data_IF_351557188729
#
_entry.id   IF_351557188729
#
_cell.length_a   1.000
_cell.length_b   1.000
_cell.length_c   1.000
_cell.angle_alpha   90.00
_cell.angle_beta   90.00
_cell.angle_gamma   90.00
#
_symmetry.space_group_name_H-M   'P 1'
#
loop_
_entity.id
_entity.type
_entity.pdbx_description
1 polymer ?
#
# COMPACT_ATOMS: atom_id res chain seq x y z
N UNK A 1 35.02 27.12 -10.84
CA UNK A 1 33.54 26.02 -10.84
C UNK A 1 32.97 26.24 -9.56
N UNK A 2 31.96 27.63 -10.00
CA UNK A 2 31.22 28.13 -8.48
C UNK A 2 30.07 26.56 -8.54
N UNK A 3 29.98 25.71 -7.74
CA UNK A 3 29.32 24.96 -7.24
C UNK A 3 28.21 25.62 -6.14
N UNK A 4 26.57 26.30 -7.14
CA UNK A 4 25.84 26.54 -6.60
C UNK A 4 25.14 25.82 -5.57
N UNK A 5 24.85 26.28 -4.38
CA UNK A 5 24.22 25.77 -3.11
C UNK A 5 23.04 25.18 -3.07
N UNK A 6 22.18 25.98 -3.94
CA UNK A 6 20.88 25.75 -4.03
C UNK A 6 20.21 24.59 -4.97
N UNK A 7 21.25 24.18 -5.85
CA UNK A 7 21.51 23.25 -6.85
C UNK A 7 21.63 21.71 -6.15
N UNK A 8 22.43 22.26 -5.24
CA UNK A 8 23.28 20.60 -4.41
C UNK A 8 21.54 20.38 -3.67
N UNK A 9 21.38 21.21 -2.44
CA UNK A 9 20.34 21.29 -1.76
C UNK A 9 19.08 20.66 -2.08
N UNK A 10 18.35 20.93 -3.49
CA UNK A 10 17.32 20.80 -4.12
C UNK A 10 17.76 19.55 -4.59
N UNK A 11 18.88 18.93 -4.92
CA UNK A 11 19.27 17.57 -5.47
C UNK A 11 19.06 17.14 -3.94
N UNK A 12 19.55 17.03 -3.13
CA UNK A 12 19.62 16.75 -1.84
C UNK A 12 18.34 16.55 -1.10
N UNK A 13 17.36 16.96 -1.24
CA UNK A 13 15.59 17.10 -1.49
C UNK A 13 15.14 16.12 -2.33
N UNK A 14 15.08 16.32 -3.16
CA UNK A 14 14.65 15.20 -4.20
C UNK A 14 15.14 13.72 -4.17
N UNK A 15 16.17 13.69 -3.68
CA UNK A 15 17.22 11.87 -3.38
C UNK A 15 16.69 11.57 -1.92
N UNK A 16 16.11 12.24 -1.35
CA UNK A 16 15.37 12.05 0.23
C UNK A 16 14.43 10.53 0.07
N UNK A 17 14.42 10.34 -1.14
CA UNK A 17 12.85 8.76 -1.41
C UNK A 17 11.70 9.03 -1.37
N UNK A 18 11.54 9.85 -0.19
CA UNK A 18 9.82 10.17 -0.02
C UNK A 18 9.27 11.04 -0.85
N UNK A 19 10.18 12.17 -1.18
CA UNK A 19 9.30 13.08 -2.43
C UNK A 19 9.20 12.48 -3.71
N UNK A 20 10.33 11.86 -4.36
CA UNK A 20 10.39 11.38 -5.17
C UNK A 20 9.21 10.26 -5.70
N UNK A 21 9.06 9.51 -4.85
CA UNK A 21 7.62 8.27 -4.76
C UNK A 21 6.04 8.77 -4.46
N UNK A 22 6.27 9.27 -3.54
CA UNK A 22 5.02 10.29 -3.41
C UNK A 22 4.66 11.07 -4.86
N UNK A 23 5.75 11.71 -5.56
CA UNK A 23 5.78 13.34 -6.78
C UNK A 23 5.08 11.77 -7.61
N UNK A 24 5.83 10.94 -7.85
CA UNK A 24 5.93 9.57 -9.16
C UNK A 24 4.19 9.26 -8.45
N UNK A 25 3.86 9.08 -7.59
CA UNK A 25 1.94 8.50 -7.28
C UNK A 25 0.78 9.54 -8.14
N UNK A 26 1.21 11.11 -7.64
CA UNK A 26 0.49 11.53 -8.34
C UNK A 26 0.45 11.43 -9.60
N UNK A 27 1.46 12.44 -10.02
CA UNK A 27 2.17 12.49 -11.48
C UNK A 27 1.05 11.08 -12.31
N UNK A 28 1.41 9.97 -11.98
CA UNK A 28 1.07 8.37 -12.83
C UNK A 28 -0.69 8.45 -12.25
N UNK A 29 -1.01 8.60 -10.76
CA UNK A 29 -2.47 8.80 -10.76
C UNK A 29 -3.67 9.97 -11.18
N UNK A 30 -2.91 10.95 -11.84
CA UNK A 30 -3.77 11.91 -12.55
C UNK A 30 -3.29 11.80 -14.13
N UNK A 31 -2.50 11.49 -14.54
CA UNK A 31 -2.37 10.70 -16.22
C UNK A 31 -3.15 9.61 -16.40
N UNK A 32 -3.19 8.77 -15.44
CA UNK A 32 -4.33 7.67 -15.08
C UNK A 32 -5.96 7.99 -15.46
N UNK A 33 -6.46 8.82 -14.19
CA UNK A 33 -7.33 9.41 -14.59
C UNK A 33 -8.04 10.38 -15.51
N UNK A 34 -6.90 11.27 -16.31
CA UNK A 34 -7.32 11.38 -17.52
C UNK A 34 -8.03 10.82 -18.83
N UNK A 35 -6.78 9.75 -18.62
CA UNK A 35 -7.14 8.46 -19.57
C UNK A 35 -8.58 7.87 -19.35
N UNK A 36 -8.92 7.50 -18.14
CA UNK A 36 -10.07 6.94 -18.03
C UNK A 36 -11.53 7.86 -18.22
N UNK A 37 -11.14 9.43 -17.98
CA UNK A 37 -12.02 10.71 -18.17
C UNK A 37 -12.03 10.51 -19.17
N UNK A 38 -11.07 10.80 -20.10
CA UNK A 38 -11.68 10.70 -22.00
C UNK A 38 -12.52 9.29 -22.34
N UNK A 39 -11.74 8.43 -22.05
CA UNK A 39 -12.83 7.44 -22.12
C UNK A 39 -14.06 7.12 -21.86
N UNK A 40 -14.58 7.71 -20.81
CA UNK A 40 -15.58 8.09 -20.25
C UNK A 40 -16.43 9.04 -21.17
N UNK A 41 -15.45 10.30 -21.25
CA UNK A 41 -16.55 11.31 -22.04
C UNK A 41 -16.78 11.05 -23.57
N UNK A 42 -15.61 10.40 -24.21
CA UNK A 42 -15.70 10.39 -25.33
C UNK A 42 -16.45 9.10 -26.07
N UNK A 43 -16.80 7.93 -24.80
CA UNK A 43 -17.18 6.80 -25.13
C UNK A 43 -18.44 6.09 -24.56
N UNK A 44 -18.70 6.40 -23.15
CA UNK A 44 -19.99 6.19 -22.42
C UNK A 44 -20.62 7.35 -21.91
N UNK A 45 -20.61 8.51 -21.97
CA UNK A 45 -21.02 9.73 -21.82
C UNK A 45 -22.17 9.62 -23.33
N UNK A 46 -21.46 9.44 -24.77
CA UNK A 46 -22.54 9.50 -26.19
C UNK A 46 -23.18 8.26 -25.26
N UNK A 47 -22.95 7.29 -25.09
CA UNK A 47 -24.03 5.68 -24.78
C UNK A 47 -25.05 5.97 -24.05
N UNK A 48 -24.73 6.61 -22.75
CA UNK A 48 -25.89 7.16 -21.78
C UNK A 48 -27.11 8.04 -22.08
N UNK A 49 -25.88 9.51 -23.41
CA UNK A 49 -26.94 10.06 -23.89
C UNK A 49 -27.96 9.01 -24.77
N UNK A 50 -27.50 8.50 -25.43
CA UNK A 50 -28.36 7.80 -26.40
C UNK A 50 -29.47 7.31 -25.38
N UNK A 51 -29.62 6.48 -24.67
CA UNK A 51 -30.51 5.75 -23.61
C UNK A 51 -30.85 6.81 -22.97
N UNK A 52 -30.26 7.66 -22.21
CA UNK A 52 -31.30 8.88 -21.68
C UNK A 52 -31.87 10.19 -22.21
N UNK A 53 -31.67 10.30 -23.89
CA UNK A 53 -32.31 10.64 -24.48
C UNK A 53 -31.91 11.96 -24.70
N UNK A 54 -30.83 12.64 -25.23
CA UNK A 54 -30.34 13.39 -26.15
C UNK A 54 -29.98 14.81 -25.10
N UNK A 55 -30.92 14.95 -23.99
CA UNK A 55 -30.70 16.08 -23.40
C UNK A 55 -31.35 15.15 -21.92
N UNK A 56 -29.93 15.24 -20.93
CA UNK A 56 -30.24 15.73 -19.65
C UNK A 56 -30.82 16.76 -19.20
N UNK A 57 -30.97 18.02 -19.59
CA UNK A 57 -31.73 18.69 -19.78
C UNK A 57 -33.31 18.74 -19.20
N UNK A 58 -33.99 17.88 -19.62
CA UNK A 58 -35.10 17.82 -18.81
C UNK A 58 -35.27 18.08 -17.27
N UNK A 59 -33.68 17.87 -16.90
CA UNK A 59 -33.89 18.52 -15.51
C UNK A 59 -32.88 19.36 -14.47
N UNK A 60 -32.84 20.14 -15.83
CA UNK A 60 -31.85 21.68 -15.80
C UNK A 60 -32.74 23.28 -15.25
N UNK A 61 -33.13 22.97 -13.58
CA UNK A 61 -33.81 23.97 -13.45
C UNK A 61 -33.08 25.38 -13.53
N UNK A 62 -33.83 26.71 -13.99
CA UNK A 62 -33.18 28.18 -13.47
C UNK A 62 -33.30 28.23 -12.39
N UNK A 63 -33.00 28.53 -11.24
CA UNK A 63 -33.46 29.33 -10.17
C UNK A 63 -33.65 30.74 -10.63
N UNK A 64 -32.74 31.23 -11.30
CA UNK A 64 -33.51 32.60 -11.95
C UNK A 64 -33.45 32.78 -13.51
N UNK A 65 -34.72 33.05 -14.03
CA UNK A 65 -35.15 32.85 -15.42
C UNK A 65 -33.60 33.81 -15.98
N UNK A 66 -33.07 33.86 -17.08
CA UNK A 66 -32.06 34.78 -17.27
C UNK A 66 -30.56 34.35 -16.98
N UNK A 67 -30.42 33.55 -16.63
CA UNK A 67 -28.99 33.88 -15.68
C UNK A 67 -28.63 32.51 -15.59
N UNK A 68 -27.85 32.15 -16.65
CA UNK A 68 -27.05 30.88 -17.20
C UNK A 68 -26.15 30.36 -15.39
N UNK A 69 -25.37 31.16 -14.75
CA UNK A 69 -24.80 30.71 -13.79
C UNK A 69 -26.15 30.12 -12.64
N UNK A 70 -27.63 30.20 -12.93
CA UNK A 70 -28.51 30.03 -11.74
C UNK A 70 -29.00 28.44 -12.53
N UNK A 71 -28.30 27.83 -13.32
CA UNK A 71 -28.80 26.46 -13.83
C UNK A 71 -28.24 25.83 -13.04
N UNK A 72 -29.04 24.48 -12.80
CA UNK A 72 -29.06 23.27 -12.21
C UNK A 72 -28.93 22.02 -12.76
N UNK A 73 -28.36 21.61 -13.49
CA UNK A 73 -27.95 20.28 -13.84
C UNK A 73 -28.41 19.03 -13.31
N UNK A 74 -29.29 18.63 -12.75
CA UNK A 74 -29.33 17.60 -12.20
C UNK A 74 -28.45 16.42 -12.81
N UNK A 75 -28.82 15.96 -14.42
CA UNK A 75 -28.05 15.17 -15.36
C UNK A 75 -26.63 15.07 -15.76
N UNK A 76 -26.33 16.60 -14.89
CA UNK A 76 -24.74 16.51 -14.73
C UNK A 76 -23.94 15.91 -13.83
N UNK A 77 -25.00 16.06 -12.93
CA UNK A 77 -24.48 14.99 -11.54
C UNK A 77 -24.75 13.50 -11.73
N UNK A 78 -26.23 13.38 -12.31
CA UNK A 78 -25.69 11.86 -12.44
C UNK A 78 -24.78 10.90 -13.66
N UNK A 79 -24.22 11.86 -14.68
CA UNK A 79 -23.28 11.65 -15.48
C UNK A 79 -22.16 11.42 -14.81
N UNK A 80 -21.95 12.63 -14.02
CA UNK A 80 -20.41 12.58 -12.67
C UNK A 80 -20.51 11.45 -12.03
N UNK A 81 -21.33 10.75 -11.60
CA UNK A 81 -21.62 10.28 -10.75
C UNK A 81 -21.38 8.70 -11.25
N UNK A 82 -22.39 8.69 -12.33
CA UNK A 82 -22.04 7.48 -13.54
C UNK A 82 -19.86 7.45 -13.68
N UNK A 83 -19.80 8.66 -14.37
CA UNK A 83 -18.45 8.38 -14.50
C UNK A 83 -17.41 8.38 -13.65
N UNK A 84 -17.45 8.75 -12.20
CA UNK A 84 -17.37 8.11 -10.87
C UNK A 84 -17.19 6.57 -10.81
N UNK A 85 -18.08 5.94 -10.63
CA UNK A 85 -18.04 5.11 -10.85
C UNK A 85 -17.55 3.37 -11.83
N UNK A 86 -17.40 4.36 -13.26
CA UNK A 86 -16.41 4.21 -13.77
C UNK A 86 -15.38 3.87 -13.81
N UNK A 87 -14.73 4.89 -13.48
CA UNK A 87 -13.08 5.05 -13.09
C UNK A 87 -12.99 4.23 -11.74
N UNK A 88 -14.00 4.30 -10.86
CA UNK A 88 -13.61 3.23 -9.83
C UNK A 88 -13.47 2.00 -10.23
N UNK A 89 -14.51 1.30 -11.07
CA UNK A 89 -14.48 0.02 -11.36
C UNK A 89 -13.32 -0.35 -12.05
N UNK A 90 -12.75 0.87 -13.25
CA UNK A 90 -11.21 0.24 -14.00
C UNK A 90 -10.11 0.31 -12.71
N UNK A 91 -10.14 1.01 -11.98
CA UNK A 91 -8.80 1.38 -11.25
C UNK A 91 -9.30 -0.05 -10.10
N UNK A 92 -10.82 -0.62 -9.24
CA UNK A 92 -10.36 -2.04 -8.90
C UNK A 92 -10.20 -2.73 -9.38
N UNK A 93 -10.50 -3.52 -10.86
CA UNK A 93 -10.32 -4.48 -11.43
C UNK A 93 -9.08 -4.42 -12.02
N UNK A 94 -8.26 -3.31 -12.83
CA UNK A 94 -7.30 -3.36 -13.20
C UNK A 94 -5.82 -3.34 -12.50
N UNK A 95 -6.05 -2.57 -11.38
CA UNK A 95 -4.89 -2.28 -9.70
C UNK A 95 -5.08 -3.01 -9.00
N UNK A 96 -6.23 -2.97 -8.04
CA UNK A 96 -6.90 -3.67 -6.70
C UNK A 96 -6.76 -4.80 -7.05
N UNK A 97 -7.46 -5.44 -7.47
CA UNK A 97 -7.68 -7.18 -8.42
C UNK A 97 -6.65 -7.86 -8.45
N UNK A 98 -5.78 -7.53 -9.46
CA UNK A 98 -4.34 -7.94 -9.92
C UNK A 98 -3.07 -8.07 -8.14
N UNK A 99 -3.62 -7.10 -7.85
CA UNK A 99 -2.37 -6.35 -6.75
C UNK A 99 -2.90 -7.42 -5.48
N UNK A 100 -4.51 -7.33 -5.06
CA UNK A 100 -4.54 -8.39 -4.03
C UNK A 100 -4.26 -9.75 -4.44
N UNK A 101 -4.66 -10.20 -5.57
CA UNK A 101 -4.27 -11.46 -5.88
C UNK A 101 -2.44 -11.56 -6.08
N UNK A 102 -1.92 -10.98 -5.99
CA UNK A 102 -0.57 -11.15 -6.39
C UNK A 102 -0.08 -11.42 -4.85
N UNK A 103 -0.61 -10.03 -3.94
CA UNK A 103 -0.09 -10.29 -2.61
C UNK A 103 -0.67 -11.38 -1.90
N UNK A 104 -1.50 -12.13 -2.43
CA UNK A 104 -2.06 -13.38 -1.76
C UNK A 104 -1.66 -14.67 -2.08
N UNK A 105 -1.29 -14.65 -3.42
CA UNK A 105 -0.23 -15.52 -4.14
C UNK A 105 1.46 -15.56 -3.71
N UNK A 106 1.68 -14.07 -3.02
CA UNK A 106 2.97 -14.09 -2.59
C UNK A 106 3.08 -14.10 -1.04
N UNK A 107 1.47 -14.25 -0.46
CA UNK A 107 1.87 -14.65 1.50
C UNK A 107 1.44 -16.22 1.36
N UNK A 108 0.68 -16.98 0.25
CA UNK A 108 0.90 -18.00 0.14
C UNK A 108 1.85 -19.04 0.01
N UNK A 109 2.69 -18.41 -0.83
CA UNK A 109 3.98 -19.27 -1.00
C UNK A 109 5.03 -18.71 0.08
N UNK A 110 4.95 -17.92 1.41
CA UNK A 110 5.64 -17.70 2.34
C UNK A 110 5.27 -18.43 3.45
N UNK A 111 4.11 -19.81 3.37
CA UNK A 111 3.70 -20.10 4.27
C UNK A 111 3.02 -19.08 5.70
N UNK A 112 2.21 -17.82 4.74
CA UNK A 112 1.57 -17.01 5.87
C UNK A 112 0.44 -16.96 5.33
N UNK A 113 -0.61 -17.75 6.12
CA UNK A 113 -2.20 -17.92 5.87
C UNK A 113 -2.54 -16.11 5.93
N UNK A 114 -3.22 -16.27 4.22
CA UNK A 114 -3.91 -14.90 4.31
C UNK A 114 -4.78 -14.56 5.03
N UNK A 115 -5.78 -15.01 6.13
CA UNK A 115 -6.50 -14.93 6.90
C UNK A 115 -5.46 -14.50 8.19
N UNK A 116 -4.43 -14.81 8.67
CA UNK A 116 -3.71 -14.07 9.66
C UNK A 116 -2.98 -12.73 9.28
N UNK A 117 -3.16 -11.62 10.37
CA UNK A 117 -2.83 -10.50 10.27
C UNK A 117 -1.10 -10.79 10.36
N UNK A 118 -0.27 -9.94 9.31
CA UNK A 118 0.68 -10.15 9.38
C UNK A 118 0.81 -9.76 10.98
N UNK A 119 2.35 -10.21 11.35
CA UNK A 119 2.67 -10.32 12.81
C UNK A 119 3.13 -9.01 12.87
N UNK A 120 2.74 -7.83 13.76
CA UNK A 120 3.23 -7.05 13.98
C UNK A 120 4.81 -6.96 14.27
N UNK A 121 5.69 -5.76 14.15
CA UNK A 121 6.76 -5.22 14.68
C UNK A 121 7.03 -6.11 16.09
N UNK A 122 5.65 -5.76 16.86
CA UNK A 122 5.96 -5.64 18.10
C UNK A 122 6.15 -7.49 18.58
N UNK A 123 5.44 -8.03 17.51
CA UNK A 123 4.98 -9.72 18.20
C UNK A 123 6.24 -10.03 17.53
N UNK A 124 6.75 -10.06 16.38
CA UNK A 124 8.19 -9.93 16.51
C UNK A 124 9.33 -9.88 16.88
N UNK A 125 9.37 -8.71 17.32
CA UNK A 125 10.34 -8.53 18.19
C UNK A 125 10.33 -9.40 20.46
N UNK A 126 9.04 -9.60 20.27
CA UNK A 126 8.88 -10.49 21.50
C UNK A 126 9.15 -11.69 20.90
N UNK A 127 9.07 -12.47 19.69
CA UNK A 127 9.69 -13.63 19.12
C UNK A 127 10.84 -14.08 19.46
N UNK A 128 11.61 -12.63 18.96
CA UNK A 128 13.43 -13.01 18.49
C UNK A 128 13.94 -12.48 20.17
N UNK A 129 13.02 -11.86 21.07
CA UNK A 129 14.03 -11.91 22.21
C UNK A 129 13.28 -12.91 23.40
N UNK A 130 12.29 -13.61 23.25
CA UNK A 130 12.29 -15.01 23.52
C UNK A 130 13.26 -16.13 23.08
N UNK A 131 12.92 -15.96 21.91
CA UNK A 131 14.66 -17.17 21.18
C UNK A 131 16.18 -16.66 21.52
N UNK A 132 16.04 -15.26 21.83
CA UNK A 132 17.53 -14.83 22.53
C UNK A 132 18.02 -15.18 24.03
N UNK A 133 16.33 -14.84 24.69
CA UNK A 133 16.79 -15.63 26.06
C UNK A 133 16.76 -17.24 26.15
N UNK A 134 15.91 -18.04 25.22
CA UNK A 134 16.19 -19.32 25.07
C UNK A 134 17.81 -19.80 24.24
N UNK A 135 17.96 -19.61 23.62
CA UNK A 135 19.21 -19.37 23.59
C UNK A 135 20.46 -19.11 24.66
N UNK A 136 20.39 -18.09 25.35
CA UNK A 136 21.60 -17.98 26.44
C UNK A 136 21.27 -18.27 27.36
N UNK A 137 20.05 -19.18 27.45
CA UNK A 137 19.75 -19.93 28.73
C UNK A 137 20.51 -21.65 28.16
N UNK A 138 20.20 -21.79 27.01
CA UNK A 138 21.11 -23.14 25.97
C UNK A 138 22.83 -22.94 26.68
N UNK A 139 23.24 -21.93 25.90
CA UNK A 139 24.72 -21.29 26.58
C UNK A 139 24.53 -21.29 27.51
N UNK A 140 24.10 -21.01 28.67
CA UNK A 140 24.50 -21.36 30.10
C UNK A 140 24.21 -22.88 30.60
N UNK A 141 23.46 -23.50 30.08
CA UNK A 141 23.71 -25.18 30.38
C UNK A 141 24.76 -25.96 29.76
N UNK A 142 25.08 -25.39 29.05
CA UNK A 142 26.32 -25.65 28.37
C UNK A 142 27.85 -25.28 28.91
N UNK A 143 28.12 -24.46 29.66
CA UNK A 143 28.72 -23.88 30.40
C UNK A 143 29.15 -24.49 31.94
N UNK A 144 27.70 -24.76 32.73
CA UNK A 144 27.39 -25.42 33.63
C UNK A 144 28.06 -27.30 33.90
N UNK A 145 28.03 -27.93 32.67
CA UNK A 145 27.75 -28.98 32.06
C UNK A 145 29.35 -29.48 31.92
N UNK A 146 30.15 -27.96 31.12
CA UNK A 146 31.76 -28.48 30.89
C UNK A 146 31.83 -28.16 32.34
N UNK A 147 31.67 -27.48 33.44
CA UNK A 147 31.86 -27.18 35.02
C UNK A 147 31.96 -28.68 35.39
N UNK A 148 30.82 -28.86 35.23
CA UNK A 148 30.57 -30.16 36.29
C UNK A 148 31.27 -31.61 36.11
N UNK A 149 31.66 -31.91 34.45
CA UNK A 149 32.17 -32.62 34.25
C UNK A 149 34.01 -32.68 34.73
N UNK A 150 34.07 -31.34 34.82
CA UNK A 150 35.48 -31.16 34.78
C UNK A 150 35.68 -31.13 36.50
N UNK A 151 34.65 -31.46 37.48
CA UNK A 151 34.83 -31.91 38.76
C UNK A 151 35.13 -33.43 38.50
N UNK A 152 33.83 -34.00 38.09
CA UNK A 152 34.23 -35.32 38.11
C UNK A 152 35.41 -36.23 38.00
N UNK A 153 36.31 -35.62 36.63
CA UNK A 153 37.31 -35.81 36.42
C UNK A 153 38.74 -36.00 37.50
N UNK A 154 38.53 -34.95 38.60
CA UNK A 154 39.24 -34.45 39.73
C UNK A 154 38.70 -35.23 40.81
N UNK A 155 37.88 -35.76 41.02
CA UNK A 155 37.77 -37.13 41.83
C UNK A 155 37.77 -38.23 41.77
N UNK A 156 37.42 -38.48 40.30
CA UNK A 156 37.86 -39.83 40.63
C UNK A 156 39.11 -40.41 39.94
N UNK A 157 40.30 -39.91 40.57
CA UNK A 157 41.52 -39.89 40.68
C UNK A 157 42.14 -40.64 41.90
N UNK A 158 41.40 -40.24 42.67
CA UNK A 158 41.71 -40.43 44.25
C UNK A 158 41.26 -42.26 45.12
N UNK A 159 40.53 -42.58 44.40
CA UNK A 159 39.95 -43.89 45.10
C UNK A 159 41.02 -45.26 44.20
N UNK A 160 41.90 -45.38 43.65
CA UNK A 160 42.69 -46.61 43.33
C UNK A 160 44.03 -45.98 43.88
N UNK A 161 43.92 -46.99 44.92
CA UNK A 161 45.30 -47.03 46.14
C UNK A 161 45.65 -48.24 46.34
#
# INVERSE_FOLDING_TARGET
>A
MERNPMLKGFKDFILRGNVIELSTAVIIGSAFTAIVTAVSDHLINPIIALFGGANVNGFAYHLREGNEATLVDLGAIITAALNFLIVAAVVYFIIIMPMNKFNEAAQRRKGIDPEEPAPTTEELLTEIRDLLEANKAGAVSYDEKATNNRETDLDGGRHQA
#
